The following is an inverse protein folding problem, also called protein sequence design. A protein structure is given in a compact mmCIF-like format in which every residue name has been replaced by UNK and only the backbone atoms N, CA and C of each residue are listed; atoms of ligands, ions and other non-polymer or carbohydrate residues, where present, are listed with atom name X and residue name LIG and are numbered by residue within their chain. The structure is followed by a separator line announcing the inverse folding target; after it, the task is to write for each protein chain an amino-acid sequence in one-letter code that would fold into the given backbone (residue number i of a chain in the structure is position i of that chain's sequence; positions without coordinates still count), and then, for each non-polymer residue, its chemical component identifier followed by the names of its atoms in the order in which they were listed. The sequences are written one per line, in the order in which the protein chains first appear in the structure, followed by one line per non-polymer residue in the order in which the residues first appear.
data_IF_939098208121
#
_entry.id   IF_939098208121
#
_cell.length_a   1.000
_cell.length_b   1.000
_cell.length_c   1.000
_cell.angle_alpha   90.00
_cell.angle_beta   90.00
_cell.angle_gamma   90.00
#
_symmetry.space_group_name_H-M   'P 1'
#
loop_
_entity.id
_entity.type
_entity.pdbx_description
1 polymer ?
#
# COMPACT_ATOMS: atom_id res chain seq x y z
N UNK A 1 -30.78 -6.75 16.15
CA UNK A 1 -29.85 -6.46 16.68
C UNK A 1 -28.30 -6.34 15.92
N UNK A 2 -27.99 -5.51 15.83
CA UNK A 2 -26.86 -5.40 15.04
C UNK A 2 -25.67 -4.97 16.04
N UNK A 3 -24.43 -5.86 16.67
CA UNK A 3 -23.97 -5.60 17.51
C UNK A 3 -22.82 -4.12 17.70
N UNK A 4 -23.45 -3.05 18.02
CA UNK A 4 -22.24 -2.31 18.17
C UNK A 4 -20.84 -2.07 17.84
N UNK A 5 -20.08 -1.39 16.76
CA UNK A 5 -18.71 -1.22 16.79
C UNK A 5 -17.68 -2.13 16.53
N UNK A 6 -18.07 -2.95 15.88
CA UNK A 6 -16.83 -4.06 15.36
C UNK A 6 -16.06 -3.26 14.72
N UNK A 7 -14.50 -3.11 14.52
CA UNK A 7 -13.46 -1.92 14.31
C UNK A 7 -12.92 -2.42 12.93
N UNK A 8 -13.14 -2.15 11.93
CA UNK A 8 -12.16 -2.21 10.71
C UNK A 8 -11.12 -2.26 10.59
N UNK A 9 -10.42 -3.52 10.82
CA UNK A 9 -8.86 -3.68 10.54
C UNK A 9 -8.33 -4.25 9.58
N UNK A 10 -7.19 -3.31 9.25
CA UNK A 10 -6.07 -3.56 7.77
C UNK A 10 -4.84 -4.13 8.29
N UNK A 11 -4.57 -5.68 8.01
CA UNK A 11 -3.49 -6.16 8.15
C UNK A 11 -2.67 -5.63 7.20
N UNK A 12 -1.42 -5.19 7.08
CA UNK A 12 -0.38 -4.43 5.96
C UNK A 12 0.85 -4.17 6.40
N UNK A 13 1.95 -4.02 5.57
CA UNK A 13 2.73 -3.46 5.46
C UNK A 13 3.26 -2.72 4.76
N UNK A 14 4.00 -1.64 5.59
CA UNK A 14 4.23 -0.26 5.13
C UNK A 14 4.75 -0.33 3.48
N UNK A 15 5.90 -1.58 3.52
CA UNK A 15 6.73 -1.66 2.35
C UNK A 15 6.02 -2.34 0.90
N UNK A 16 4.79 -3.00 1.63
CA UNK A 16 4.26 -3.74 0.61
C UNK A 16 3.15 -3.03 -0.71
N UNK A 17 3.92 -3.42 -1.69
CA UNK A 17 2.96 -2.65 -2.62
C UNK A 17 1.48 -2.99 -2.50
N UNK A 18 1.16 -4.28 -2.36
CA UNK A 18 -0.08 -4.68 -2.22
C UNK A 18 -1.02 -4.01 -0.93
N UNK A 19 -0.46 -3.94 -0.04
CA UNK A 19 -0.77 -3.23 0.98
C UNK A 19 -1.08 -1.98 1.00
N UNK A 20 -0.41 -0.79 0.34
CA UNK A 20 -0.27 0.34 -0.07
C UNK A 20 -1.61 0.43 -1.01
N UNK A 21 -1.51 -0.21 -1.73
CA UNK A 21 -2.51 -0.31 -3.11
C UNK A 21 -4.05 -0.07 -1.69
N UNK A 22 -4.26 -0.90 -0.95
CA UNK A 22 -5.59 -1.16 -0.19
C UNK A 22 -5.30 0.51 0.69
N UNK A 23 -4.44 1.06 1.18
CA UNK A 23 -4.33 2.14 2.33
C UNK A 23 -4.93 2.88 1.21
N UNK A 24 -4.11 3.07 0.44
CA UNK A 24 -4.83 4.65 -1.15
C UNK A 24 -6.24 4.35 -1.29
N UNK A 25 -6.67 2.99 -1.55
CA UNK A 25 -8.39 3.19 -1.82
C UNK A 25 -8.91 3.45 -0.15
N UNK A 26 -8.49 3.12 0.97
CA UNK A 26 -9.55 3.12 2.41
C UNK A 26 -9.78 4.58 2.24
N UNK A 27 -8.42 5.74 2.12
CA UNK A 27 -8.25 7.01 1.85
C UNK A 27 -9.25 7.89 1.17
N UNK A 28 -9.12 7.04 -0.48
CA UNK A 28 -9.91 7.93 -1.39
C UNK A 28 -11.03 7.33 -1.32
N UNK A 29 -11.77 6.39 -0.38
CA UNK A 29 -13.29 5.88 -0.23
C UNK A 29 -13.54 6.95 1.29
N UNK A 30 -12.18 7.81 1.64
CA UNK A 30 -12.85 8.64 2.85
C UNK A 30 -12.52 7.76 4.06
N UNK A 31 -12.06 6.94 4.13
CA UNK A 31 -11.74 5.89 5.55
C UNK A 31 -10.48 5.97 5.85
N UNK A 32 -10.14 6.99 7.32
CA UNK A 32 -9.10 7.37 7.80
C UNK A 32 -8.36 6.31 8.60
N UNK A 33 -7.29 6.00 8.51
CA UNK A 33 -6.65 4.90 9.68
C UNK A 33 -6.44 5.60 10.96
N UNK A 34 -7.01 5.17 11.96
CA UNK A 34 -6.65 5.47 13.59
C UNK A 34 -4.97 5.55 13.67
N UNK A 35 -4.61 6.93 13.83
CA UNK A 35 -3.27 7.11 14.19
C UNK A 35 -2.57 6.33 14.97
N UNK A 36 -1.60 5.64 14.86
CA UNK A 36 -1.23 4.45 15.60
C UNK A 36 -0.15 4.86 16.39
N UNK A 37 -0.42 5.76 17.18
CA UNK A 37 0.07 6.66 18.59
C UNK A 37 -0.55 6.02 20.03
N UNK A 38 -1.30 4.83 19.75
CA UNK A 38 -1.16 3.99 20.92
C UNK A 38 -0.53 3.01 20.72
N UNK A 39 0.88 3.01 20.92
CA UNK A 39 1.82 1.93 21.12
C UNK A 39 1.19 0.91 22.03
N UNK A 40 1.02 -0.16 22.16
CA UNK A 40 0.66 -1.06 22.75
C UNK A 40 2.02 -1.25 23.71
N UNK A 41 2.32 -0.39 24.56
CA UNK A 41 3.25 -0.89 25.72
C UNK A 41 2.70 -2.08 26.52
N UNK A 42 3.73 -2.94 25.78
CA UNK A 42 4.28 -4.43 26.52
C UNK A 42 3.89 -4.15 28.02
N UNK A 43 2.96 -4.86 28.45
CA UNK A 43 2.63 -4.80 29.75
C UNK A 43 3.81 -5.17 30.83
N UNK A 44 5.03 -4.46 31.30
CA UNK A 44 6.70 -4.67 32.09
C UNK A 44 6.20 -3.18 32.25
N UNK A 45 6.01 -2.66 32.05
CA UNK A 45 6.03 -0.88 32.40
C UNK A 45 4.25 0.00 33.15
N UNK A 46 4.03 -1.07 34.15
CA UNK A 46 2.81 -0.33 34.60
C UNK A 46 3.32 -0.07 36.15
N UNK A 47 4.66 -0.16 36.65
CA UNK A 47 4.67 -0.30 38.05
C UNK A 47 5.63 0.59 38.54
N UNK A 48 5.79 2.24 37.74
CA UNK A 48 6.38 3.41 38.14
C UNK A 48 5.85 4.67 37.97
N UNK A 49 4.34 4.71 37.91
CA UNK A 49 3.52 5.86 38.16
C UNK A 49 2.32 6.04 39.00
N UNK A 50 2.40 5.84 40.17
CA UNK A 50 1.75 5.70 41.95
C UNK A 50 2.54 6.78 42.43
N UNK A 51 2.45 8.17 41.81
CA UNK A 51 2.77 9.14 43.01
C UNK A 51 3.29 10.24 42.28
N UNK A 52 2.47 11.41 41.93
CA UNK A 52 2.58 12.83 41.42
C UNK A 52 0.95 12.91 40.69
N UNK A 53 0.59 13.68 41.38
CA UNK A 53 -0.64 14.30 40.89
C UNK A 53 -0.77 15.39 39.72
N UNK A 54 0.60 15.83 39.53
CA UNK A 54 0.98 16.98 38.61
C UNK A 54 1.27 17.10 37.48
N UNK A 55 1.44 15.97 36.63
CA UNK A 55 2.37 15.94 35.21
C UNK A 55 1.44 14.74 34.06
N UNK A 56 -0.10 14.95 34.28
CA UNK A 56 -0.74 14.69 33.20
C UNK A 56 -1.22 15.41 32.37
N UNK A 57 -1.37 16.79 32.81
CA UNK A 57 -1.81 18.04 32.14
C UNK A 57 -1.18 18.51 31.01
N UNK A 58 0.56 17.76 31.38
CA UNK A 58 1.59 18.86 30.42
C UNK A 58 1.89 18.26 29.23
N UNK A 59 1.81 16.59 29.31
CA UNK A 59 1.94 15.65 28.39
C UNK A 59 1.12 15.33 27.34
N UNK A 60 -0.22 16.09 27.74
CA UNK A 60 -1.40 16.37 26.12
C UNK A 60 -1.22 17.51 25.39
N UNK A 61 -0.46 18.48 25.88
CA UNK A 61 0.17 19.70 25.22
C UNK A 61 1.05 19.10 23.70
N UNK A 62 1.80 18.84 24.24
CA UNK A 62 3.31 18.26 23.66
C UNK A 62 3.78 17.29 22.50
N UNK A 63 2.53 16.81 21.95
CA UNK A 63 2.66 15.32 21.11
C UNK A 63 2.02 16.01 19.82
N UNK A 64 1.05 17.29 19.88
CA UNK A 64 0.95 17.53 18.64
C UNK A 64 1.58 19.03 18.62
N UNK A 65 1.86 19.14 17.65
CA UNK A 65 2.60 20.52 16.63
C UNK A 65 4.20 20.00 16.61
N UNK A 66 4.24 19.13 15.69
CA UNK A 66 5.78 20.22 14.46
C UNK A 66 4.72 20.28 12.97
N UNK A 67 4.78 21.27 12.76
CA UNK A 67 3.75 22.42 11.69
C UNK A 67 5.22 21.88 10.75
N UNK A 68 4.94 20.76 9.32
CA UNK A 68 5.24 21.09 8.21
C UNK A 68 3.86 20.38 7.09
N UNK A 69 3.93 21.71 6.43
CA UNK A 69 2.23 21.27 5.67
C UNK A 69 1.57 22.05 6.26
N UNK A 70 1.47 23.55 6.32
CA UNK A 70 0.44 24.57 5.94
C UNK A 70 0.68 25.24 4.55
N UNK A 71 -0.01 24.03 3.54
CA UNK A 71 -0.50 24.15 2.28
C UNK A 71 -2.12 23.41 2.03
N UNK A 72 -3.11 23.90 2.20
CA UNK A 72 -4.37 23.93 2.02
C UNK A 72 -4.66 22.27 1.58
N UNK A 73 -4.72 21.61 2.03
CA UNK A 73 -5.85 20.58 2.16
C UNK A 73 -6.75 20.85 2.59
N UNK A 74 -8.07 21.26 2.10
CA UNK A 74 -9.01 20.61 2.47
C UNK A 74 -8.95 19.05 2.20
N UNK A 75 -8.62 18.66 3.67
CA UNK A 75 -8.97 17.03 3.26
C UNK A 75 -10.13 16.77 4.24
N UNK A 76 -11.42 16.62 2.97
CA UNK A 76 -12.85 15.93 3.24
C UNK A 76 -12.14 14.67 3.55
N UNK A 77 -12.25 14.66 4.99
CA UNK A 77 -12.68 13.80 5.65
C UNK A 77 -14.38 13.12 5.48
N UNK A 78 -14.36 12.84 4.30
CA UNK A 78 -16.19 12.10 4.78
C UNK A 78 -16.70 10.88 4.94
N UNK A 79 -15.84 10.28 6.10
CA UNK A 79 -16.85 9.56 6.60
C UNK A 79 -15.96 9.47 7.76
N UNK A 80 -16.83 9.47 9.10
CA UNK A 80 -16.20 9.67 10.84
C UNK A 80 -15.66 7.78 10.49
N UNK A 81 -15.79 7.32 9.41
CA UNK A 81 -15.49 5.45 9.77
C UNK A 81 -13.71 5.50 9.50
N UNK A 82 -13.49 4.83 10.83
CA UNK A 82 -12.13 4.37 10.88
C UNK A 82 -11.42 2.82 11.00
N UNK A 83 -10.68 2.88 10.43
CA UNK A 83 -9.97 1.27 10.67
C UNK A 83 -8.81 1.37 11.64
N UNK A 84 -8.68 0.33 11.38
CA UNK A 84 -6.75 0.09 12.74
C UNK A 84 -6.11 -0.71 12.10
N UNK A 85 -4.79 -0.09 11.61
CA UNK A 85 -3.72 -0.67 10.67
C UNK A 85 -2.98 -1.41 11.79
N UNK A 86 -2.98 -2.60 11.56
CA UNK A 86 -2.07 -3.92 11.88
C UNK A 86 -1.06 -3.83 11.01
N UNK A 87 0.35 -3.21 11.61
CA UNK A 87 1.37 -3.47 10.80
C UNK A 87 1.86 -4.79 11.11
N UNK A 88 2.42 -5.61 9.81
CA UNK A 88 2.98 -6.99 9.61
C UNK A 88 4.46 -6.47 9.73
N UNK A 89 4.97 -7.04 10.26
CA UNK A 89 6.30 -6.57 10.11
C UNK A 89 7.81 -7.85 9.38
N UNK A 90 7.10 -9.09 9.81
CA UNK A 90 8.14 -10.35 9.30
C UNK A 90 6.94 -11.09 8.53
N UNK A 91 7.52 -11.88 7.63
CA UNK A 91 7.31 -13.01 6.36
C UNK A 91 6.67 -14.45 7.68
N UNK A 92 5.46 -14.75 7.76
CA UNK A 92 4.83 -15.74 8.36
C UNK A 92 4.49 -15.17 10.01
N UNK A 93 4.19 -14.28 10.07
CA UNK A 93 3.63 -13.73 11.47
C UNK A 93 2.42 -13.97 12.01
N UNK A 94 2.55 -15.06 12.75
CA UNK A 94 1.24 -15.30 13.30
C UNK A 94 -0.31 -14.66 13.46
N UNK A 95 0.33 -13.55 13.67
CA UNK A 95 -0.92 -12.65 12.95
C UNK A 95 -1.27 -12.43 11.83
N UNK A 96 -0.68 -12.77 11.23
CA UNK A 96 -1.58 -12.23 9.69
C UNK A 96 -2.30 -13.35 9.07
N UNK A 97 -1.13 -15.31 10.27
CA UNK A 97 -1.39 -16.32 9.52
C UNK A 97 -3.35 -16.66 10.22
N UNK A 98 -3.54 -16.36 11.31
CA UNK A 98 -4.44 -16.24 11.03
C UNK A 98 -5.82 -15.99 10.51
N UNK A 99 -5.69 -14.53 9.90
CA UNK A 99 -6.29 -14.15 9.22
C UNK A 99 -6.36 -14.55 7.65
N UNK A 100 -5.09 -14.65 7.14
CA UNK A 100 -4.55 -15.53 5.58
C UNK A 100 -3.92 -16.81 5.78
N UNK A 101 -4.26 -17.42 5.74
CA UNK A 101 -3.70 -19.08 5.66
C UNK A 101 -2.19 -18.80 4.60
N UNK A 102 -2.22 -18.38 3.51
CA UNK A 102 -1.13 -18.11 2.68
C UNK A 102 0.13 -17.10 3.81
N UNK A 103 -0.26 -16.38 4.67
CA UNK A 103 0.98 -15.45 5.45
C UNK A 103 1.17 -14.05 4.51
N UNK A 104 -0.01 -14.02 3.41
CA UNK A 104 0.57 -12.60 2.95
C UNK A 104 -0.40 -11.41 3.20
N UNK A 105 0.26 -10.25 3.55
CA UNK A 105 -0.70 -9.00 3.26
C UNK A 105 -1.00 -8.78 1.91
N UNK A 106 -2.13 -7.84 1.61
CA UNK A 106 -3.09 -7.53 2.79
C UNK A 106 -3.78 -8.38 3.28
N UNK A 107 -4.70 -8.09 4.23
CA UNK A 107 -5.83 -8.77 4.68
C UNK A 107 -6.63 -7.81 5.00
N UNK A 108 -8.06 -7.33 5.02
CA UNK A 108 -8.87 -6.39 5.77
C UNK A 108 -9.96 -7.61 6.73
N UNK A 109 -10.23 -7.26 7.84
CA UNK A 109 -11.01 -7.93 8.19
C UNK A 109 -12.21 -7.16 9.01
N UNK A 110 -13.36 -7.04 8.42
CA UNK A 110 -14.43 -6.41 8.27
C UNK A 110 -15.34 -7.00 9.20
N UNK A 111 -15.59 -7.01 10.58
CA UNK A 111 -16.45 -7.33 11.69
C UNK A 111 -16.43 -8.99 11.28
N UNK A 112 -17.65 -9.78 10.84
CA UNK A 112 -17.27 -10.99 10.70
C UNK A 112 -16.65 -11.66 9.57
N UNK A 113 -16.64 -10.51 8.76
CA UNK A 113 -15.77 -10.90 6.99
C UNK A 113 -14.99 -10.60 7.27
N UNK A 114 -13.62 -11.45 6.57
CA UNK A 114 -12.19 -11.58 6.45
C UNK A 114 -12.19 -11.67 4.99
N UNK A 115 -11.64 -10.43 4.48
CA UNK A 115 -11.32 -10.20 2.61
C UNK A 115 -9.56 -10.36 2.95
N UNK A 116 -9.10 -11.45 2.08
CA UNK A 116 -6.99 -11.02 1.34
C UNK A 116 -7.40 -11.24 0.34
N UNK A 117 -5.89 -10.85 0.19
CA UNK A 117 -5.98 -10.09 -1.43
C UNK A 117 -6.34 -8.63 -2.07
N UNK A 118 -5.41 -8.26 -2.77
CA UNK A 118 -6.12 -6.84 -2.44
C UNK A 118 -6.40 -6.90 -3.99
N UNK A 119 -6.84 -7.00 -4.83
CA UNK A 119 -7.65 -7.65 -5.75
C UNK A 119 -9.13 -7.61 -5.11
N UNK A 120 -9.32 -8.86 -4.20
CA UNK A 120 -10.78 -9.08 -3.50
C UNK A 120 -11.03 -7.47 -2.41
N UNK A 121 -9.87 -7.32 -1.93
CA UNK A 121 -10.41 -6.39 -0.91
C UNK A 121 -11.37 -5.22 -1.71
N UNK A 122 -10.07 -4.74 -2.82
CA UNK A 122 -11.06 -3.69 -3.77
C UNK A 122 -12.76 -3.62 -4.29
N UNK A 123 -12.75 -4.92 -4.71
CA UNK A 123 -14.43 -5.21 -5.16
C UNK A 123 -15.34 -5.16 -4.24
N UNK A 124 -14.66 -5.93 -2.75
CA UNK A 124 -15.61 -5.83 -1.42
C UNK A 124 -15.31 -3.86 -1.23
N UNK A 125 -14.69 -3.15 -1.40
CA UNK A 125 -14.63 -1.63 -0.90
C UNK A 125 -15.66 -1.31 -1.91
N UNK A 126 -15.82 -1.13 -3.17
CA UNK A 126 -17.03 -0.81 -4.41
C UNK A 126 -18.33 -0.74 -4.61
N UNK A 127 -18.11 -2.66 -3.68
CA UNK A 127 -19.54 -3.10 -3.51
C UNK A 127 -20.21 -2.16 -1.72
N UNK A 128 -19.09 -2.15 -1.06
CA UNK A 128 -19.83 -1.75 0.48
C UNK A 128 -19.48 -0.41 0.28
N UNK A 129 -18.82 0.62 -0.28
CA UNK A 129 -18.99 1.92 -0.20
C UNK A 129 -18.70 2.38 -1.72
N UNK A 130 -20.26 2.59 -2.36
CA UNK A 130 -20.08 2.80 -3.96
C UNK A 130 -20.47 4.22 -4.04
N UNK A 131 -20.38 4.87 -3.14
CA UNK A 131 -20.51 6.86 -2.94
C UNK A 131 -19.33 7.04 -3.30
N UNK A 132 -17.91 6.58 -3.41
CA UNK A 132 -17.19 7.77 -3.80
C UNK A 132 -15.84 5.97 -4.75
N UNK A 133 -16.34 6.10 -5.99
CA UNK A 133 -16.47 4.76 -6.69
C UNK A 133 -15.05 4.75 -7.17
N UNK A 134 -14.31 3.98 -6.76
CA UNK A 134 -12.35 3.53 -7.78
C UNK A 134 -12.65 2.93 -9.12
N UNK A 135 -13.89 2.92 -9.47
CA UNK A 135 -13.78 2.66 -10.98
C UNK A 135 -15.08 3.68 -12.04
N UNK A 136 -14.55 3.93 -12.92
CA UNK A 136 -15.04 4.80 -13.74
C UNK A 136 -16.87 4.02 -14.25
N UNK A 137 -17.88 5.03 -14.72
CA UNK A 137 -19.35 3.87 -14.70
C UNK A 137 -19.11 3.78 -16.31
N UNK A 138 -18.38 4.69 -17.70
CA UNK A 138 -18.32 3.93 -18.16
C UNK A 138 -17.56 2.21 -18.43
N UNK A 139 -18.23 1.31 -19.17
CA UNK A 139 -17.77 0.02 -19.55
C UNK A 139 -16.54 -0.41 -20.25
N UNK A 140 -15.99 0.74 -20.84
CA UNK A 140 -15.26 0.52 -21.90
C UNK A 140 -14.18 0.87 -21.26
N UNK A 141 -14.08 1.91 -20.36
CA UNK A 141 -12.82 2.55 -19.57
C UNK A 141 -13.02 1.75 -17.99
N UNK A 142 -14.05 1.52 -17.88
CA UNK A 142 -13.79 0.02 -16.49
C UNK A 142 -13.54 -1.38 -16.75
N UNK A 143 -13.63 -1.76 -18.53
CA UNK A 143 -12.48 -2.76 -18.41
C UNK A 143 -10.83 -2.91 -18.80
N UNK A 144 -10.58 -1.62 -19.07
CA UNK A 144 -9.05 -1.05 -19.10
C UNK A 144 -8.66 -1.06 -17.45
N UNK A 145 -9.32 -0.52 -16.90
CA UNK A 145 -8.77 -0.40 -15.40
C UNK A 145 -8.85 -2.20 -14.65
N UNK A 146 -9.57 -2.87 -15.25
CA UNK A 146 -9.40 -4.35 -14.60
C UNK A 146 -8.42 -5.28 -15.09
N UNK A 147 -7.88 -4.55 -16.55
CA UNK A 147 -6.60 -5.13 -17.42
C UNK A 147 -5.60 -4.68 -16.87
N UNK A 148 -5.27 -3.29 -16.56
CA UNK A 148 -4.31 -3.02 -15.86
C UNK A 148 -4.49 -3.96 -14.35
N UNK A 149 -5.32 -3.67 -13.68
CA UNK A 149 -5.15 -4.16 -12.65
C UNK A 149 -4.63 -5.78 -12.24
N UNK A 150 -5.11 -6.44 -13.57
CA UNK A 150 -5.18 -8.17 -13.92
C UNK A 150 -3.50 -8.21 -13.78
N UNK A 151 -3.24 -7.33 -14.67
CA UNK A 151 -1.72 -7.33 -15.38
C UNK A 151 -1.14 -7.39 -13.86
N UNK A 152 -1.36 -6.04 -13.43
CA UNK A 152 -0.11 -5.85 -12.21
C UNK A 152 -0.20 -6.92 -11.22
N UNK A 153 -1.54 -7.36 -10.79
CA UNK A 153 -1.66 -8.45 -9.36
C UNK A 153 -1.51 -9.73 -9.95
N UNK A 154 -1.64 -10.05 -10.98
CA UNK A 154 -1.12 -11.35 -11.64
C UNK A 154 -0.21 -11.76 -12.80
N UNK A 155 0.13 -10.82 -13.42
CA UNK A 155 1.52 -11.19 -14.41
C UNK A 155 2.86 -10.58 -14.26
N UNK A 156 2.49 -9.40 -12.57
CA UNK A 156 4.14 -8.53 -12.20
C UNK A 156 3.78 -8.79 -10.94
N UNK A 157 3.29 -8.64 -10.10
CA UNK A 157 3.29 -8.84 -8.70
C UNK A 157 3.78 -9.78 -8.01
N UNK A 158 3.23 -11.15 -8.12
CA UNK A 158 3.37 -12.39 -7.97
C UNK A 158 4.90 -13.22 -8.37
N UNK A 159 5.29 -12.76 -9.85
CA UNK A 159 6.41 -13.05 -9.92
C UNK A 159 7.71 -12.08 -9.33
N UNK A 160 7.67 -10.92 -8.74
CA UNK A 160 8.50 -10.22 -8.08
C UNK A 160 8.38 -10.45 -6.75
N UNK A 161 7.71 -10.91 -6.07
CA UNK A 161 7.14 -11.09 -4.81
C UNK A 161 8.34 -11.72 -4.10
N UNK A 162 8.65 -10.99 -2.84
CA UNK A 162 9.83 -11.44 -1.95
C UNK A 162 10.46 -12.88 -1.80
N UNK A 163 9.08 -13.38 -1.47
CA UNK A 163 9.22 -15.25 -1.11
C UNK A 163 9.62 -15.76 -2.43
N UNK A 164 9.28 -15.64 -3.58
CA UNK A 164 9.70 -15.99 -4.87
C UNK A 164 11.22 -15.95 -5.10
N UNK A 165 11.06 -14.35 -5.21
CA UNK A 165 12.76 -13.88 -5.37
C UNK A 165 13.82 -14.26 -4.76
N UNK A 166 13.46 -14.79 -3.57
CA UNK A 166 14.04 -15.51 -2.63
C UNK A 166 14.28 -16.89 -2.59
N UNK A 167 13.84 -17.59 -3.18
CA UNK A 167 13.21 -19.01 -3.78
C UNK A 167 14.42 -19.39 -4.60
N UNK A 168 14.26 -17.89 -6.06
CA UNK A 168 14.82 -18.07 -6.82
C UNK A 168 16.27 -17.79 -6.40
N UNK A 169 16.77 -17.19 -5.88
CA UNK A 169 18.16 -17.07 -5.00
C UNK A 169 19.09 -18.30 -4.47
N UNK A 170 17.83 -19.17 -4.01
CA UNK A 170 18.28 -20.07 -3.46
C UNK A 170 18.54 -21.13 -4.30
N UNK A 171 17.83 -21.50 -5.06
CA UNK A 171 17.68 -22.83 -6.11
C UNK A 171 18.16 -22.86 -7.05
N UNK A 172 18.44 -21.03 -7.60
CA UNK A 172 19.25 -20.58 -9.00
C UNK A 172 20.75 -20.33 -8.87
N UNK A 173 20.80 -18.88 -8.05
CA UNK A 173 21.95 -18.10 -7.45
C UNK A 173 21.16 -16.77 -7.06
N UNK A 174 21.95 -16.33 -5.84
CA UNK A 174 21.84 -14.74 -5.85
C UNK A 174 21.92 -13.39 -6.50
N UNK A 175 22.59 -13.99 -7.21
CA UNK A 175 22.70 -13.20 -8.57
C UNK A 175 21.57 -12.42 -10.01
N UNK A 176 20.73 -14.01 -9.71
CA UNK A 176 19.63 -14.04 -10.46
C UNK A 176 18.37 -13.67 -10.13
N UNK A 177 18.33 -13.16 -8.88
CA UNK A 177 17.30 -12.14 -7.77
C UNK A 177 16.69 -10.97 -8.65
N UNK A 178 17.85 -10.48 -9.15
CA UNK A 178 17.54 -9.16 -9.75
C UNK A 178 17.22 -9.50 -11.31
N UNK A 179 18.02 -10.08 -11.84
CA UNK A 179 17.61 -10.10 -13.47
C UNK A 179 16.12 -11.00 -14.08
N UNK A 180 15.68 -11.85 -12.67
CA UNK A 180 13.93 -12.47 -12.73
C UNK A 180 13.25 -11.68 -12.58
N UNK A 181 12.99 -10.54 -11.49
CA UNK A 181 12.40 -9.37 -11.59
C UNK A 181 12.37 -8.81 -12.46
N UNK A 182 13.07 -8.19 -12.98
CA UNK A 182 13.52 -7.19 -14.35
C UNK A 182 12.87 -7.53 -14.94
N UNK A 183 13.21 -8.54 -15.46
CA UNK A 183 12.47 -9.48 -16.74
C UNK A 183 10.95 -9.53 -16.77
N UNK A 184 10.60 -9.53 -15.66
CA UNK A 184 8.98 -9.77 -15.51
C UNK A 184 8.22 -7.81 -15.41
N UNK A 185 8.65 -7.80 -14.89
CA UNK A 185 8.46 -6.06 -14.40
C UNK A 185 8.20 -5.81 -15.89
N UNK A 186 10.06 -5.67 -16.60
CA UNK A 186 9.97 -5.38 -18.11
C UNK A 186 8.56 -5.96 -19.12
N UNK A 187 8.77 -7.37 -18.89
CA UNK A 187 7.50 -7.53 -20.05
C UNK A 187 5.74 -7.21 -19.92
N UNK A 188 5.58 -6.88 -18.53
CA UNK A 188 4.17 -6.72 -17.93
C UNK A 188 3.87 -5.22 -18.77
N UNK A 189 5.35 -4.00 -17.71
CA UNK A 189 5.29 -2.84 -18.60
C UNK A 189 5.02 -2.61 -19.72
N UNK A 190 5.65 -3.39 -20.80
CA UNK A 190 5.54 -3.00 -22.20
C UNK A 190 3.87 -3.45 -22.50
N UNK A 191 3.06 -4.65 -21.89
CA UNK A 191 1.71 -4.40 -21.97
C UNK A 191 1.21 -3.40 -21.47
N UNK A 192 1.66 -2.77 -20.66
CA UNK A 192 0.69 -1.85 -19.89
C UNK A 192 1.13 -0.66 -20.47
N UNK A 193 2.44 -0.16 -20.90
CA UNK A 193 2.70 1.10 -21.44
C UNK A 193 1.22 1.31 -23.20
N UNK A 194 1.43 0.07 -23.83
CA UNK A 194 0.87 -0.22 -25.23
C UNK A 194 -1.12 0.27 -25.05
N UNK A 195 -1.48 -0.76 -23.27
CA UNK A 195 -3.16 -0.51 -23.22
C UNK A 195 -3.43 0.70 -22.73
N UNK A 196 -1.97 1.57 -22.34
CA UNK A 196 -2.77 2.86 -21.82
C UNK A 196 -2.67 3.96 -22.79
N UNK A 197 -2.10 3.92 -23.80
CA UNK A 197 -1.48 4.25 -24.96
C UNK A 197 -2.81 5.84 -25.45
N UNK A 198 -3.74 4.90 -25.72
CA UNK A 198 -5.15 6.14 -25.85
C UNK A 198 -6.04 6.40 -24.88
N UNK A 199 -5.64 5.60 -23.61
CA UNK A 199 -5.99 6.02 -22.41
C UNK A 199 -6.80 6.76 -21.81
N UNK A 200 -4.58 7.23 -21.51
CA UNK A 200 -4.44 8.15 -20.47
C UNK A 200 -4.53 9.44 -20.34
N UNK A 201 -4.60 9.95 -19.14
CA UNK A 201 -4.99 11.64 -19.62
C UNK A 201 -3.41 12.12 -18.52
N UNK A 202 -4.44 12.45 -17.61
CA UNK A 202 -3.25 12.99 -16.17
C UNK A 202 -3.04 11.79 -15.41
N UNK A 203 -4.17 11.16 -15.31
CA UNK A 203 -3.82 9.60 -14.52
C UNK A 203 -4.44 8.82 -15.65
N UNK A 204 -4.09 7.01 -15.33
CA UNK A 204 -4.27 6.32 -15.97
C UNK A 204 -5.23 6.22 -17.19
N UNK A 205 -6.40 6.45 -17.00
CA UNK A 205 -7.12 6.45 -18.00
C UNK A 205 -8.52 7.59 -17.46
N UNK A 206 -7.47 9.03 -18.43
CA UNK A 206 -8.72 9.87 -18.04
C UNK A 206 -7.53 10.55 -17.22
N UNK A 207 -8.64 11.72 -16.45
CA UNK A 207 -8.43 12.75 -15.64
C UNK A 207 -8.58 12.57 -13.77
N UNK A 208 -9.27 11.35 -13.76
CA UNK A 208 -9.77 10.87 -12.33
C UNK A 208 -9.07 10.13 -11.85
N UNK A 209 -8.48 9.43 -10.60
CA UNK A 209 -7.82 8.53 -10.10
C UNK A 209 -9.04 7.26 -9.85
N UNK A 210 -8.68 6.07 -10.62
CA UNK A 210 -9.30 4.80 -10.51
C UNK A 210 -8.41 3.84 -10.74
N UNK A 211 -8.88 2.63 -10.54
CA UNK A 211 -8.34 1.62 -9.63
C UNK A 211 -6.95 1.36 -10.71
N UNK A 212 -7.25 1.54 -12.06
CA UNK A 212 -5.66 1.38 -12.86
C UNK A 212 -4.83 2.10 -11.82
N UNK A 213 -4.56 3.47 -11.73
CA UNK A 213 -3.64 4.10 -10.67
C UNK A 213 -3.51 3.91 -9.67
N UNK A 214 -4.14 3.04 -8.69
CA UNK A 214 -3.87 2.49 -7.93
C UNK A 214 -2.70 1.56 -7.53
N UNK A 215 -3.04 0.38 -9.00
CA UNK A 215 -2.63 -0.39 -9.13
C UNK A 215 -0.86 -0.08 -9.36
N UNK A 216 -0.53 0.60 -10.61
CA UNK A 216 0.31 1.22 -11.15
C UNK A 216 1.34 2.30 -10.00
N UNK A 217 0.88 2.99 -9.24
CA UNK A 217 1.49 3.57 -8.05
C UNK A 217 2.76 3.34 -7.68
N UNK A 218 2.31 2.28 -7.05
CA UNK A 218 3.40 1.41 -5.78
C UNK A 218 3.89 0.71 -7.25
N UNK A 219 3.25 -0.03 -8.08
CA UNK A 219 4.21 -0.84 -8.81
C UNK A 219 5.79 -0.21 -9.48
N UNK A 220 5.17 0.84 -9.85
CA UNK A 220 6.55 2.09 -10.95
C UNK A 220 7.41 2.24 -9.94
N UNK A 221 6.90 2.28 -8.77
CA UNK A 221 7.64 2.84 -7.58
C UNK A 221 8.67 2.16 -6.99
N UNK A 222 8.54 0.50 -7.11
CA UNK A 222 9.19 -0.53 -6.46
C UNK A 222 9.92 -0.50 -7.88
N UNK A 223 9.63 -0.64 -9.41
CA UNK A 223 10.41 -1.14 -10.20
C UNK A 223 11.74 -0.32 -10.34
N UNK A 224 10.96 1.73 -10.16
CA UNK A 224 12.49 2.36 -10.35
C UNK A 224 13.20 2.25 -9.03
N UNK A 225 12.69 2.03 -7.77
CA UNK A 225 13.69 2.27 -6.73
C UNK A 225 13.97 0.96 -5.89
N UNK A 226 13.43 0.17 -6.03
CA UNK A 226 13.53 -1.28 -5.58
C UNK A 226 14.43 -2.20 -6.85
N UNK A 227 13.77 -2.53 -8.03
CA UNK A 227 14.42 -3.50 -8.84
C UNK A 227 15.45 -2.00 -9.81
N UNK A 228 15.78 -0.85 -10.16
CA UNK A 228 16.39 -0.74 -10.24
C UNK A 228 16.58 -0.37 -12.04
N UNK A 229 14.78 -0.60 -12.15
CA UNK A 229 14.41 -0.76 -13.35
C UNK A 229 14.55 0.25 -14.62
N UNK A 230 15.67 -0.13 -15.61
CA UNK A 230 15.67 1.62 -16.81
C UNK A 230 14.37 1.94 -17.39
N UNK A 231 13.48 3.10 -16.94
CA UNK A 231 11.85 3.53 -17.57
C UNK A 231 11.99 4.19 -18.66
N UNK A 232 13.24 4.15 -19.31
CA UNK A 232 13.86 5.00 -20.71
C UNK A 232 12.54 4.42 -21.87
N UNK A 233 12.30 3.12 -21.97
CA UNK A 233 11.43 2.58 -22.57
C UNK A 233 9.37 2.48 -22.53
N UNK A 234 9.23 3.57 -21.35
CA UNK A 234 7.99 3.69 -20.83
C UNK A 234 7.19 4.91 -20.57
N UNK A 235 7.75 6.38 -21.55
CA UNK A 235 7.63 7.45 -21.32
C UNK A 235 6.09 7.89 -20.61
N UNK A 236 5.30 6.68 -21.06
CA UNK A 236 4.38 7.04 -20.24
C UNK A 236 3.78 6.60 -18.95
N UNK A 237 4.04 5.22 -18.87
CA UNK A 237 4.20 4.91 -17.22
C UNK A 237 5.14 6.01 -16.78
N UNK A 238 6.46 6.46 -16.94
CA UNK A 238 7.15 7.41 -16.27
C UNK A 238 6.38 8.35 -16.23
N UNK A 239 5.62 9.06 -16.76
CA UNK A 239 4.65 10.50 -16.76
C UNK A 239 3.35 10.18 -15.62
N UNK A 240 3.06 8.67 -16.00
CA UNK A 240 2.23 8.44 -14.84
C UNK A 240 2.82 8.87 -13.21
N UNK A 241 4.07 8.09 -12.98
CA UNK A 241 4.56 7.80 -12.00
C UNK A 241 5.20 9.33 -11.40
N UNK A 242 5.37 10.13 -12.27
CA UNK A 242 5.44 11.41 -11.55
C UNK A 242 4.46 12.44 -11.86
N UNK A 243 3.24 11.71 -11.76
CA UNK A 243 1.74 12.88 -11.49
C UNK A 243 1.42 12.00 -10.40
N UNK A 244 1.32 10.70 -9.72
CA UNK A 244 0.91 10.11 -8.52
C UNK A 244 2.54 10.92 -7.58
N UNK A 245 3.51 10.65 -7.74
CA UNK A 245 4.27 11.24 -7.18
C UNK A 245 4.01 12.76 -6.74
N UNK A 246 2.87 13.83 -7.31
CA UNK A 246 2.58 14.88 -7.16
C UNK A 246 1.16 15.10 -6.65
N UNK A 247 0.79 13.77 -6.62
CA UNK A 247 -0.94 13.90 -5.97
C UNK A 247 -1.16 13.69 -4.63
N UNK A 248 -1.71 14.31 -3.85
CA UNK A 248 -1.27 14.89 -2.10
C UNK A 248 -1.92 13.09 -1.98
N UNK A 249 -2.78 12.43 -2.49
CA UNK A 249 -3.54 11.09 -1.75
C UNK A 249 -2.29 10.11 -1.56
N UNK A 250 -1.35 9.88 -3.03
CA UNK A 250 -0.53 8.93 -3.02
C UNK A 250 0.29 9.63 -2.20
N UNK A 251 0.84 10.82 -2.12
CA UNK A 251 2.55 11.09 -1.64
C UNK A 251 2.39 10.63 -0.16
N UNK A 252 0.82 10.87 0.44
CA UNK A 252 0.80 10.14 2.01
C UNK A 252 1.04 9.12 1.78
N UNK A 253 0.81 8.14 1.49
CA UNK A 253 0.94 6.71 1.18
C UNK A 253 2.35 6.26 1.32
N UNK A 254 3.15 7.35 0.02
CA UNK A 254 4.86 7.23 -0.15
C UNK A 254 5.42 7.37 0.69
N UNK A 255 5.19 8.48 1.93
CA UNK A 255 5.81 8.93 3.04
C UNK A 255 5.81 8.34 4.46
N UNK A 256 4.47 7.37 4.42
CA UNK A 256 4.18 6.41 5.59
C UNK A 256 5.25 5.39 5.62
N UNK A 257 5.96 5.08 4.68
CA UNK A 257 6.92 4.37 4.68
C UNK A 257 8.51 4.48 5.15
N UNK A 258 8.83 5.86 5.05
CA UNK A 258 9.68 6.37 4.70
C UNK A 258 10.03 6.49 6.90
N UNK A 259 8.69 6.83 7.26
CA UNK A 259 8.79 7.07 8.76
C UNK A 259 8.87 6.11 9.53
N UNK A 260 8.67 4.83 9.07
CA UNK A 260 8.68 3.51 9.98
C UNK A 260 9.82 2.77 10.64
N UNK A 261 11.41 3.66 9.85
CA UNK A 261 12.59 3.00 9.99
C UNK A 261 12.70 1.57 9.82
N UNK A 262 11.67 0.95 9.01
CA UNK A 262 11.24 -0.61 8.51
C UNK A 262 13.17 -1.03 8.38
N UNK A 263 13.25 -2.62 8.74
CA UNK A 263 14.78 -3.30 8.17
C UNK A 263 14.14 -3.44 6.20
N UNK A 264 14.61 -2.85 5.65
CA UNK A 264 15.29 -2.81 4.35
C UNK A 264 15.95 -4.00 3.55
N UNK A 265 16.79 -4.78 4.64
CA UNK A 265 17.73 -5.92 4.58
C UNK A 265 16.46 -6.78 3.76
N UNK A 266 15.21 -7.86 3.91
CA UNK A 266 14.71 -8.27 2.53
C UNK A 266 13.98 -7.95 1.65
N UNK A 267 13.99 -6.17 1.13
CA UNK A 267 13.97 -5.67 -0.38
C UNK A 267 15.29 -5.08 -0.43
N UNK A 268 16.57 -5.95 -0.38
CA UNK A 268 17.66 -5.45 -0.49
C UNK A 268 18.24 -6.26 -1.82
N UNK A 269 18.18 -6.02 -2.82
CA UNK A 269 18.81 -6.59 -4.16
C UNK A 269 19.91 -6.35 -4.50
N UNK A 270 20.78 -5.64 -4.15
CA UNK A 270 22.09 -5.22 -4.61
C UNK A 270 23.26 -6.30 -3.41
N UNK A 271 24.19 -6.37 -3.94
CA UNK A 271 25.58 -6.99 -3.44
C UNK A 271 25.77 -6.44 -1.98
N UNK A 272 25.82 -7.18 -0.90
CA UNK A 272 26.59 -6.33 0.09
C UNK A 272 27.98 -5.44 -0.41
N UNK A 273 28.45 -4.48 -0.85
CA UNK A 273 29.71 -3.96 -0.75
C UNK A 273 30.54 -4.57 -0.32
N UNK A 274 31.49 -5.36 -1.09
CA UNK A 274 32.53 -5.93 -0.54
C UNK A 274 33.55 -5.26 0.35
N UNK A 275 33.71 -4.88 1.71
CA UNK A 275 34.66 -4.19 2.09
C UNK A 275 35.99 -4.44 2.24
#
# INVERSE_FOLDING_TARGET
MADGNQEMKLYSHPMSSCSRRVRLALNLKGLSSIPSFCIRFHSKFLTYITESHFLVTEIRSRICYEPVLKTNLSMYVISGLKYDCINILSIGDPEILKVNPMGFVPALVDGTTVVADSYAIFLYLEEKYPQHALLPQDIMKKSINYQVASIVSSSIQPLQNTSLVHSIGEIVSPDEKLPWAQYHIRKGFIALEKLLANHAGKYATGDEIYLADLYLAFQLDNAINRFNLDMTEFPLLLKLHKMYHQTPSFQQIFTESLEQNIDKSLFNFTKPQEA
#
